data_IF_023291000930
#
_entry.id   IF_023291000930
#
_cell.length_a   1.000
_cell.length_b   1.000
_cell.length_c   1.000
_cell.angle_alpha   90.00
_cell.angle_beta   90.00
_cell.angle_gamma   90.00
#
_symmetry.space_group_name_H-M   'P 1'
#
loop_
_entity.id
_entity.type
_entity.pdbx_description
1 polymer ?
#
# COMPACT_ATOMS: atom_id res chain seq x y z
N UNK A 1 19.90 1.73 -5.32
CA UNK A 1 19.02 1.27 -6.34
C UNK A 1 19.37 1.71 -7.72
N UNK A 2 19.60 0.83 -8.77
CA UNK A 2 19.88 1.57 -9.90
C UNK A 2 18.49 0.78 -10.86
N UNK A 3 18.83 1.70 -11.64
CA UNK A 3 17.37 2.00 -12.70
C UNK A 3 16.83 0.97 -13.09
N UNK A 4 15.90 0.48 -13.33
CA UNK A 4 15.41 -0.61 -14.33
C UNK A 4 16.02 -0.35 -15.50
N UNK A 5 16.43 -0.95 -15.99
CA UNK A 5 17.27 -0.67 -17.53
C UNK A 5 15.96 -0.98 -18.49
N UNK A 6 16.28 -0.27 -19.54
CA UNK A 6 15.58 -0.51 -20.92
C UNK A 6 16.00 -2.40 -21.01
N UNK A 7 14.78 -2.65 -21.03
CA UNK A 7 14.93 -4.50 -21.17
C UNK A 7 14.69 -5.60 -19.94
N UNK A 8 14.69 -5.07 -19.07
CA UNK A 8 14.17 -5.51 -17.76
C UNK A 8 13.16 -6.39 -17.91
N UNK A 9 13.20 -7.32 -17.35
CA UNK A 9 11.75 -8.33 -16.93
C UNK A 9 11.22 -8.10 -16.43
N UNK A 10 11.40 -7.07 -15.00
CA UNK A 10 10.53 -6.54 -14.35
C UNK A 10 9.92 -5.13 -14.69
N UNK A 11 8.62 -5.11 -14.62
CA UNK A 11 8.02 -4.11 -15.65
C UNK A 11 6.85 -3.63 -14.92
N UNK A 12 6.97 -3.99 -13.70
CA UNK A 12 6.27 -2.99 -12.48
C UNK A 12 5.79 -3.87 -11.02
N UNK A 13 5.34 -3.12 -9.82
CA UNK A 13 4.73 -3.69 -8.81
C UNK A 13 3.80 -3.05 -8.66
N UNK A 14 2.93 -4.02 -7.50
CA UNK A 14 2.13 -2.95 -6.58
C UNK A 14 2.09 -3.37 -5.15
N UNK A 15 2.45 -2.65 -4.36
CA UNK A 15 2.42 -3.06 -3.02
C UNK A 15 1.03 -3.40 -2.06
N UNK A 16 0.85 -4.11 -1.21
CA UNK A 16 -0.41 -4.25 -0.72
C UNK A 16 -0.45 -3.84 0.80
N UNK A 17 -0.73 -2.99 0.95
CA UNK A 17 -2.06 -2.44 -0.15
C UNK A 17 -2.71 -1.11 0.88
N UNK A 18 -3.39 -0.08 -0.11
CA UNK A 18 -3.58 1.35 -0.29
C UNK A 18 -4.89 1.09 0.77
N UNK A 19 -5.04 1.54 1.66
CA UNK A 19 -6.09 1.96 2.88
C UNK A 19 -6.41 3.66 2.67
N UNK A 20 -6.02 4.32 2.45
CA UNK A 20 -6.10 5.66 2.22
C UNK A 20 -6.36 6.48 3.99
N UNK A 21 -7.73 6.69 4.14
CA UNK A 21 -8.30 7.42 4.86
C UNK A 21 -9.18 6.79 5.82
N UNK A 22 -9.63 5.03 5.38
CA UNK A 22 -10.03 4.25 6.19
C UNK A 22 -9.44 3.73 7.10
N UNK A 23 -9.90 3.34 8.19
CA UNK A 23 -9.74 2.74 9.68
C UNK A 23 -10.32 1.68 9.60
N UNK A 24 -9.53 0.83 10.76
CA UNK A 24 -10.17 0.00 11.64
C UNK A 24 -11.12 -0.15 12.75
N UNK A 25 -12.15 -0.72 12.91
CA UNK A 25 -13.17 -0.23 13.96
C UNK A 25 -12.82 -0.11 15.25
N UNK A 26 -11.83 -1.56 15.74
CA UNK A 26 -10.61 -1.41 16.49
C UNK A 26 -9.40 -2.12 15.93
N UNK A 27 -8.51 -2.07 17.33
CA UNK A 27 -7.19 -2.43 16.94
C UNK A 27 -7.08 -3.81 16.57
N UNK A 28 -6.30 -4.54 15.27
CA UNK A 28 -7.01 -6.00 14.95
C UNK A 28 -8.34 -6.49 14.51
N UNK A 29 -9.03 -5.98 14.48
CA UNK A 29 -10.55 -6.24 14.69
C UNK A 29 -10.47 -7.00 13.04
N UNK A 30 -11.16 -7.90 12.86
CA UNK A 30 -11.58 -8.96 11.86
C UNK A 30 -13.19 -8.06 10.87
N UNK A 31 -12.88 -7.75 10.16
CA UNK A 31 -13.72 -6.88 9.20
C UNK A 31 -15.38 -7.14 9.65
N UNK A 32 -15.99 -6.74 9.91
CA UNK A 32 -17.38 -6.96 10.17
C UNK A 32 -18.48 -6.33 9.08
N UNK A 33 -19.69 -6.55 9.07
CA UNK A 33 -20.57 -5.57 8.10
C UNK A 33 -20.69 -3.94 8.76
N UNK A 34 -20.84 -3.20 7.86
CA UNK A 34 -20.55 -1.81 8.09
C UNK A 34 -19.41 -1.14 8.65
N UNK A 35 -18.00 -1.99 8.89
CA UNK A 35 -16.79 -1.50 9.08
C UNK A 35 -16.23 -0.74 7.39
N UNK A 36 -15.40 0.67 7.64
CA UNK A 36 -14.80 0.68 6.37
C UNK A 36 -14.17 -0.34 5.16
N UNK A 37 -14.26 -0.47 4.36
CA UNK A 37 -13.36 -1.41 3.06
C UNK A 37 -11.76 -0.91 3.23
N UNK A 38 -10.83 -1.23 3.53
CA UNK A 38 -9.40 -0.95 3.81
C UNK A 38 -8.98 -1.86 2.75
N UNK A 39 -7.39 -2.22 2.50
CA UNK A 39 -6.70 -2.75 1.74
C UNK A 39 -6.83 -4.39 2.42
N UNK A 40 -6.56 -4.45 3.42
CA UNK A 40 -6.93 -5.82 4.10
C UNK A 40 -8.39 -6.99 3.92
N UNK A 41 -8.16 -7.91 3.44
CA UNK A 41 -9.34 -8.53 2.65
C UNK A 41 -9.90 -8.62 4.15
N UNK A 42 -11.50 -9.09 4.36
CA UNK A 42 -12.22 -9.30 5.38
C UNK A 42 -12.15 -11.06 6.17
N UNK A 43 -10.80 -11.80 6.05
CA UNK A 43 -10.39 -12.74 7.10
C UNK A 43 -9.12 -12.75 7.34
N UNK A 44 -8.42 -11.25 7.38
CA UNK A 44 -7.14 -10.58 7.80
C UNK A 44 -7.39 -9.71 8.66
N UNK A 45 -6.67 -9.30 9.83
CA UNK A 45 -7.00 -8.34 10.90
C UNK A 45 -7.02 -6.92 10.01
N UNK A 46 -7.81 -6.13 9.90
CA UNK A 46 -7.93 -4.33 9.46
C UNK A 46 -6.76 -3.85 10.33
N UNK A 47 -5.34 -3.80 9.32
CA UNK A 47 -4.43 -2.21 9.72
C UNK A 47 -3.37 -3.19 9.59
N UNK A 48 -3.49 -4.70 9.28
CA UNK A 48 -2.10 -5.65 8.79
C UNK A 48 -1.05 -5.10 8.27
N UNK A 49 -1.46 -4.59 6.59
CA UNK A 49 -0.52 -4.36 5.88
C UNK A 49 -1.08 -3.07 5.21
N UNK A 50 -1.63 -1.98 5.59
CA UNK A 50 -2.08 -0.77 5.81
C UNK A 50 -1.24 -0.24 5.30
N UNK A 51 -1.36 0.51 4.37
CA UNK A 51 -0.80 2.18 4.22
C UNK A 51 -1.91 3.24 4.37
N UNK A 52 -1.56 3.65 5.37
CA UNK A 52 -2.64 5.00 5.20
C UNK A 52 -2.50 6.60 4.54
N UNK A 53 -2.97 7.23 4.19
CA UNK A 53 -2.81 8.45 4.53
C UNK A 53 -1.87 9.13 5.17
N UNK A 54 -1.99 8.86 6.31
CA UNK A 54 -1.22 9.61 7.24
C UNK A 54 0.12 8.84 7.26
N UNK A 55 0.62 7.78 6.81
CA UNK A 55 2.14 6.97 6.75
C UNK A 55 2.70 7.92 5.63
N UNK A 56 3.28 9.19 6.12
CA UNK A 56 4.03 10.09 5.28
C UNK A 56 5.46 9.62 4.91
N UNK A 57 6.05 8.44 5.75
CA UNK A 57 7.39 7.69 5.37
C UNK A 57 7.24 6.73 4.35
N UNK A 58 6.20 6.07 4.43
CA UNK A 58 5.71 4.98 3.39
C UNK A 58 5.15 5.69 2.32
N UNK A 59 4.93 6.51 2.16
CA UNK A 59 4.34 7.78 0.71
C UNK A 59 5.40 7.98 0.73
N UNK A 60 6.30 8.56 1.03
CA UNK A 60 7.61 9.06 0.46
C UNK A 60 8.52 8.21 -0.43
N UNK A 61 8.53 6.98 0.57
CA UNK A 61 9.46 5.67 0.10
C UNK A 61 8.73 5.39 -1.70
N UNK A 62 7.25 5.32 -1.45
CA UNK A 62 6.31 4.69 -2.47
C UNK A 62 6.79 5.79 -3.36
N UNK A 63 6.13 7.33 -3.45
CA UNK A 63 6.66 8.57 -4.19
C UNK A 63 7.69 8.32 -5.28
N UNK A 64 9.46 8.09 -4.01
CA UNK A 64 10.77 7.96 -4.71
C UNK A 64 10.49 6.76 -5.80
N UNK A 65 10.03 5.64 -5.02
CA UNK A 65 10.36 4.74 -5.90
C UNK A 65 9.50 4.82 -7.55
N UNK A 66 8.35 5.29 -7.48
CA UNK A 66 7.33 5.56 -9.09
C UNK A 66 7.88 6.70 -9.72
N UNK A 67 8.42 7.65 -9.07
CA UNK A 67 9.48 8.73 -10.25
C UNK A 67 10.09 8.15 -10.35
N UNK A 68 11.17 7.38 -9.52
CA UNK A 68 12.93 6.59 -10.09
C UNK A 68 12.17 5.35 -11.55
N UNK A 69 10.97 4.72 -11.06
CA UNK A 69 10.32 3.65 -12.52
C UNK A 69 10.22 4.51 -13.55
N UNK A 70 8.93 5.65 -13.30
CA UNK A 70 8.94 6.38 -14.83
C UNK A 70 9.92 6.97 -15.42
N UNK A 71 11.20 7.67 -14.77
CA UNK A 71 12.20 8.58 -15.20
C UNK A 71 13.09 7.60 -16.15
N UNK A 72 12.54 6.87 -16.93
CA UNK A 72 13.05 5.63 -17.66
C UNK A 72 13.12 5.53 -19.02
#
# INVERSE_FOLDING_TARGET
MSKAKNDSPLVGSNFWAWDGFGRPSKPKSIWEKDDEFIGNPPYEFQGWYSVYSSDLSTIKIIKIFSSKFNDI
#
